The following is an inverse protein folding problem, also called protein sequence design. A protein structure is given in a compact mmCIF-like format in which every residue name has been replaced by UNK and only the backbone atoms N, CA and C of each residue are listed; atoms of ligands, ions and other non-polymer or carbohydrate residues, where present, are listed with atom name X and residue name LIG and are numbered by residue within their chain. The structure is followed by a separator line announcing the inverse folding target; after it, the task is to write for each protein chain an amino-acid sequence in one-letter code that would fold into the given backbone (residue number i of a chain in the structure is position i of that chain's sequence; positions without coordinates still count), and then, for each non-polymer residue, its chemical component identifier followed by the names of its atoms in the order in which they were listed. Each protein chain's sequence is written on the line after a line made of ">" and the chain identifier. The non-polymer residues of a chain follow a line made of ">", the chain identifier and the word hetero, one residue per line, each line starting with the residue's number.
data_IF_872252885383
#
_entry.id   IF_872252885383
#
_cell.length_a   1.000
_cell.length_b   1.000
_cell.length_c   1.000
_cell.angle_alpha   90.00
_cell.angle_beta   90.00
_cell.angle_gamma   90.00
#
_symmetry.space_group_name_H-M   'P 1'
#
loop_
_entity.id
_entity.type
_entity.pdbx_description
1 polymer ?
#
# COMPACT_ATOMS: atom_id res chain seq x y z
N UNK A 1 30.03 14.64 -30.30
CA UNK A 1 30.89 14.06 -28.72
C UNK A 1 29.43 14.19 -27.97
N UNK A 2 28.87 13.27 -27.95
CA UNK A 2 27.69 13.43 -26.28
C UNK A 2 28.16 13.45 -25.20
N UNK A 3 28.07 14.30 -24.92
CA UNK A 3 28.53 14.48 -23.22
C UNK A 3 27.97 13.28 -21.83
N UNK A 4 29.45 12.71 -21.51
CA UNK A 4 29.04 12.09 -20.27
C UNK A 4 28.18 12.35 -19.03
N UNK A 5 27.54 11.86 -18.82
CA UNK A 5 26.68 12.57 -17.45
C UNK A 5 27.61 12.57 -16.20
N UNK A 6 27.49 13.50 -14.98
CA UNK A 6 28.43 13.94 -14.22
C UNK A 6 27.60 13.03 -13.30
N UNK A 7 28.85 12.60 -12.18
CA UNK A 7 28.55 11.93 -10.80
C UNK A 7 27.34 11.94 -9.89
N UNK A 8 26.60 13.52 -10.08
CA UNK A 8 25.92 13.90 -9.30
C UNK A 8 24.63 13.27 -9.49
N UNK A 9 24.14 13.22 -10.99
CA UNK A 9 23.04 12.61 -11.78
C UNK A 9 22.44 10.93 -11.20
N UNK A 10 23.51 10.36 -10.83
CA UNK A 10 23.33 9.01 -10.06
C UNK A 10 22.61 8.91 -8.62
N UNK A 11 22.75 9.56 -7.64
CA UNK A 11 22.03 9.89 -6.68
C UNK A 11 20.74 10.10 -6.52
N UNK A 12 20.23 10.70 -6.74
CA UNK A 12 18.75 11.48 -6.88
C UNK A 12 17.76 10.23 -7.61
N UNK A 13 18.30 9.45 -8.37
CA UNK A 13 17.68 8.27 -9.08
C UNK A 13 17.42 7.02 -7.79
N UNK A 14 18.05 6.74 -7.01
CA UNK A 14 18.10 6.09 -6.12
C UNK A 14 17.42 6.30 -4.79
N UNK A 15 16.93 7.49 -4.28
CA UNK A 15 15.98 8.10 -3.37
C UNK A 15 14.19 7.82 -3.55
N UNK A 16 13.85 7.83 -5.02
CA UNK A 16 12.45 7.58 -4.74
C UNK A 16 12.24 5.96 -5.36
N UNK A 17 13.10 5.11 -5.77
CA UNK A 17 12.92 3.53 -5.43
C UNK A 17 12.63 2.79 -4.13
N UNK A 18 13.38 3.37 -3.20
CA UNK A 18 13.50 2.80 -1.80
C UNK A 18 12.24 3.03 -1.08
N UNK A 19 10.80 3.79 -1.35
CA UNK A 19 10.15 3.60 -0.93
C UNK A 19 8.96 2.60 -0.93
N UNK A 20 9.46 1.71 -1.84
CA UNK A 20 8.74 0.87 -2.57
C UNK A 20 8.99 -0.89 -1.61
N UNK A 21 9.87 -1.33 -1.25
CA UNK A 21 10.09 -1.88 -0.80
C UNK A 21 10.03 -2.85 1.16
N UNK A 22 8.97 -1.60 1.58
CA UNK A 22 8.92 -1.72 3.20
C UNK A 22 7.36 -2.40 3.51
N UNK A 23 6.69 -2.63 2.48
CA UNK A 23 5.34 -3.27 3.05
C UNK A 23 5.50 -4.89 2.38
N UNK A 24 5.41 -5.64 3.81
CA UNK A 24 5.51 -6.89 3.82
C UNK A 24 4.32 -7.64 3.48
N UNK A 25 3.45 -6.94 2.43
CA UNK A 25 2.83 -7.76 1.87
C UNK A 25 2.20 -7.65 0.08
N UNK A 26 3.41 -6.46 -0.48
CA UNK A 26 3.00 -6.16 -2.10
C UNK A 26 3.85 -6.85 -2.99
N UNK A 27 4.55 -8.03 -2.85
CA UNK A 27 5.42 -9.38 -3.41
C UNK A 27 4.30 -9.30 -4.57
N UNK A 28 3.00 -9.44 -4.15
CA UNK A 28 1.87 -9.93 -4.98
C UNK A 28 1.31 -9.22 -6.44
N UNK A 29 1.46 -7.45 -6.12
CA UNK A 29 0.75 -6.74 -6.81
C UNK A 29 1.73 -6.19 -7.71
N UNK A 30 3.01 -6.38 -8.05
CA UNK A 30 4.18 -5.63 -8.84
C UNK A 30 4.04 -5.99 -10.69
N UNK A 31 2.59 -6.19 -10.73
CA UNK A 31 2.11 -6.56 -12.37
C UNK A 31 0.71 -5.54 -12.26
N UNK A 32 0.83 -4.23 -11.75
CA UNK A 32 -0.75 -3.63 -12.33
C UNK A 32 -0.08 -2.41 -12.55
N UNK A 33 0.73 -1.82 -12.26
CA UNK A 33 1.55 -0.45 -12.82
C UNK A 33 2.59 -0.68 -13.84
N UNK A 34 1.70 0.08 -15.01
CA UNK A 34 2.02 0.35 -16.18
C UNK A 34 3.09 1.63 -16.11
N UNK A 35 4.86 1.09 -16.02
CA UNK A 35 5.71 1.94 -15.84
C UNK A 35 6.40 2.57 -17.20
N UNK A 36 5.61 2.60 -18.39
CA UNK A 36 5.70 3.42 -19.09
C UNK A 36 5.17 4.46 -19.19
N UNK A 37 3.91 4.46 -18.86
CA UNK A 37 2.60 4.94 -18.68
C UNK A 37 2.71 6.62 -17.86
N UNK A 38 4.06 6.10 -16.84
CA UNK A 38 4.56 6.67 -15.71
C UNK A 38 5.58 7.33 -16.28
N UNK A 39 6.70 6.42 -16.59
CA UNK A 39 7.48 7.67 -16.92
C UNK A 39 7.27 8.50 -18.08
N UNK A 40 6.73 8.22 -18.95
CA UNK A 40 6.06 9.37 -19.94
C UNK A 40 5.61 10.78 -19.20
N UNK A 41 4.70 10.37 -18.14
CA UNK A 41 3.74 11.46 -17.66
C UNK A 41 5.15 12.19 -16.43
N UNK A 42 5.60 11.07 -16.04
CA UNK A 42 6.90 12.11 -15.16
C UNK A 42 7.97 12.98 -16.11
N UNK A 43 8.39 12.53 -16.98
CA UNK A 43 8.95 13.42 -17.89
C UNK A 43 8.32 14.91 -18.71
N UNK A 44 6.87 14.78 -18.57
CA UNK A 44 5.84 16.19 -19.08
C UNK A 44 6.24 16.87 -17.64
N UNK A 45 6.14 16.37 -16.67
CA UNK A 45 6.50 16.57 -15.21
C UNK A 45 7.68 17.39 -15.26
N UNK A 46 8.97 16.85 -15.49
CA UNK A 46 10.15 17.63 -15.49
C UNK A 46 10.53 18.49 -16.89
N UNK A 47 9.14 17.98 -17.60
CA UNK A 47 9.44 19.35 -18.93
C UNK A 47 8.59 20.80 -18.19
N UNK A 48 7.80 20.88 -17.38
CA UNK A 48 7.58 21.92 -16.74
C UNK A 48 8.31 22.69 -16.06
N UNK A 49 9.29 22.00 -14.77
CA UNK A 49 9.77 22.71 -13.79
C UNK A 49 11.39 23.28 -14.12
N UNK A 50 11.64 23.16 -15.75
CA UNK A 50 12.94 23.76 -15.99
C UNK A 50 13.40 25.38 -15.84
N UNK A 51 12.53 26.03 -14.87
CA UNK A 51 13.06 27.60 -14.62
C UNK A 51 13.09 28.06 -13.20
N UNK A 52 12.86 29.07 -13.04
CA UNK A 52 13.27 29.71 -11.36
C UNK A 52 12.53 28.86 -10.46
N UNK A 53 11.53 28.44 -10.95
CA UNK A 53 10.93 27.19 -9.93
C UNK A 53 11.75 26.11 -9.13
N UNK A 54 12.96 25.76 -9.72
CA UNK A 54 13.87 24.80 -9.08
C UNK A 54 13.74 24.77 -7.45
N UNK A 55 13.64 26.29 -7.05
CA UNK A 55 13.87 26.29 -5.48
C UNK A 55 12.89 26.52 -4.68
N UNK A 56 11.31 26.88 -5.30
CA UNK A 56 10.05 26.40 -4.79
C UNK A 56 10.15 24.79 -4.48
N UNK A 57 10.26 23.88 -5.52
CA UNK A 57 10.74 22.56 -5.75
C UNK A 57 11.25 21.89 -4.38
N UNK A 58 12.37 22.83 -4.05
CA UNK A 58 13.51 22.61 -2.91
C UNK A 58 12.81 22.74 -1.93
N UNK A 59 12.04 24.03 -1.69
CA UNK A 59 11.84 24.45 -0.27
C UNK A 59 9.98 24.11 0.32
N UNK A 60 9.65 24.33 -0.95
CA UNK A 60 7.98 23.79 -0.75
C UNK A 60 7.19 23.10 -1.66
N UNK A 61 8.58 21.93 -1.37
CA UNK A 61 7.89 20.82 -2.85
C UNK A 61 6.12 20.55 -3.25
N UNK A 62 5.32 20.40 -2.01
CA UNK A 62 3.89 20.44 -1.96
C UNK A 62 3.51 21.26 -2.48
N UNK A 63 3.45 22.69 -2.15
CA UNK A 63 3.16 23.69 -2.78
C UNK A 63 2.79 23.86 -4.72
N UNK A 64 4.37 23.66 -5.33
CA UNK A 64 4.21 23.17 -6.36
C UNK A 64 3.91 21.43 -7.57
N UNK A 65 4.24 20.51 -6.70
CA UNK A 65 3.54 19.26 -6.91
C UNK A 65 2.45 19.10 -6.80
N UNK A 66 1.49 19.66 -5.69
CA UNK A 66 0.21 19.30 -6.02
C UNK A 66 -0.66 19.21 -6.65
N UNK A 67 -0.75 20.75 -6.61
CA UNK A 67 -1.67 21.17 -8.06
C UNK A 67 -1.90 20.28 -9.30
N UNK A 68 -0.32 20.20 -9.87
CA UNK A 68 0.03 19.34 -11.01
C UNK A 68 -0.63 17.64 -10.57
N UNK A 69 -0.31 17.34 -9.37
CA UNK A 69 -1.03 15.80 -9.16
C UNK A 69 -2.64 16.13 -9.37
N UNK A 70 -2.68 17.07 -8.73
CA UNK A 70 -4.73 17.21 -8.74
C UNK A 70 -5.20 17.42 -9.93
N UNK A 71 -4.50 18.17 -11.29
CA UNK A 71 -5.00 18.24 -12.24
C UNK A 71 -4.60 17.47 -13.28
N UNK A 72 -3.49 16.73 -13.38
CA UNK A 72 -3.64 14.79 -13.50
C UNK A 72 -4.42 13.62 -13.12
N UNK A 73 -5.17 14.27 -12.10
CA UNK A 73 -6.23 13.26 -11.95
C UNK A 73 -7.57 13.48 -11.98
N UNK A 74 -7.68 15.01 -12.50
CA UNK A 74 -8.97 15.60 -12.63
C UNK A 74 -8.81 15.04 -14.10
N UNK A 75 -7.92 14.81 -15.22
CA UNK A 75 -7.61 14.26 -16.15
C UNK A 75 -7.46 12.56 -16.36
N UNK A 76 -7.56 11.88 -15.37
CA UNK A 76 -7.79 10.72 -15.23
C UNK A 76 -9.23 10.21 -14.92
N UNK A 77 -10.00 11.49 -13.92
CA UNK A 77 -11.01 11.36 -13.65
C UNK A 77 -12.08 11.84 -14.65
N UNK A 78 -11.53 12.26 -16.21
CA UNK A 78 -12.76 12.08 -16.95
C UNK A 78 -12.41 11.26 -17.70
N UNK A 79 -11.59 10.17 -17.65
CA UNK A 79 -11.53 8.21 -17.85
C UNK A 79 -12.42 7.43 -17.48
N UNK A 80 -12.84 7.68 -16.25
CA UNK A 80 -13.14 6.67 -15.43
C UNK A 80 -14.64 7.16 -14.44
N UNK A 81 -15.54 6.32 -13.66
CA UNK A 81 -16.71 6.92 -13.10
C UNK A 81 -16.38 7.19 -12.26
N UNK A 82 -15.21 6.32 -11.25
CA UNK A 82 -14.94 6.69 -9.57
C UNK A 82 -12.94 6.60 -10.59
N UNK A 83 -12.35 7.06 -9.52
CA UNK A 83 -10.77 7.28 -8.96
C UNK A 83 -10.59 6.64 -7.80
N UNK A 84 -9.63 5.54 -6.93
CA UNK A 84 -10.01 5.27 -5.72
C UNK A 84 -7.99 5.30 -5.93
N UNK A 85 -7.60 6.18 -4.86
CA UNK A 85 -6.15 6.48 -4.24
C UNK A 85 -5.94 5.81 -2.86
N UNK A 86 -5.51 4.50 -3.02
CA UNK A 86 -4.96 4.05 -1.84
C UNK A 86 -3.72 4.11 -1.35
N UNK A 87 -3.59 4.46 0.36
CA UNK A 87 -3.01 5.02 0.92
C UNK A 87 -2.32 4.10 2.05
N UNK A 88 -1.45 3.22 1.43
CA UNK A 88 -1.19 1.75 2.95
C UNK A 88 -0.01 1.97 3.86
N UNK A 89 -0.23 1.15 4.22
CA UNK A 89 0.51 1.61 5.70
C UNK A 89 1.01 2.63 6.56
N UNK A 90 -0.46 3.50 6.65
CA UNK A 90 -0.52 4.94 6.59
C UNK A 90 0.42 5.08 8.31
N UNK A 91 0.14 4.09 9.10
CA UNK A 91 0.70 4.80 10.28
C UNK A 91 2.26 4.99 10.24
N UNK A 92 2.74 4.44 9.10
CA UNK A 92 3.89 4.68 9.00
C UNK A 92 4.57 5.82 8.16
N UNK A 93 3.88 6.25 6.99
CA UNK A 93 3.72 7.49 6.41
C UNK A 93 3.21 8.45 6.90
N UNK A 94 1.89 8.55 7.79
CA UNK A 94 0.94 9.70 8.16
C UNK A 94 1.72 10.79 8.98
N UNK A 95 2.99 10.97 9.40
CA UNK A 95 3.77 11.53 10.24
C UNK A 95 4.69 12.73 8.99
N UNK A 96 4.23 12.65 7.71
CA UNK A 96 4.93 13.01 6.75
C UNK A 96 3.53 13.50 5.74
N UNK A 97 2.27 12.28 5.27
CA UNK A 97 1.59 12.64 4.73
C UNK A 97 -0.04 12.93 5.52
N UNK A 98 -0.13 13.09 6.50
CA UNK A 98 -1.44 13.44 7.15
C UNK A 98 -1.94 14.58 7.05
N UNK A 99 -0.69 15.37 7.21
CA UNK A 99 -1.27 17.18 7.28
C UNK A 99 -1.81 17.46 5.63
N UNK A 100 -0.89 16.91 5.00
CA UNK A 100 -0.89 17.38 3.22
C UNK A 100 -2.14 16.87 3.18
N UNK A 101 -2.66 15.56 3.38
CA UNK A 101 -3.83 14.56 2.73
C UNK A 101 -4.64 15.64 3.45
N UNK A 102 -5.32 16.01 4.63
CA UNK A 102 -5.94 17.25 5.55
C UNK A 102 -6.38 18.20 4.88
N UNK A 103 -5.09 18.34 4.47
CA UNK A 103 -4.92 20.18 3.13
C UNK A 103 -5.86 19.79 2.00
N UNK A 104 -5.34 18.87 1.60
CA UNK A 104 -5.98 18.36 -0.09
C UNK A 104 -7.19 18.07 0.20
N UNK A 105 -8.09 17.58 1.16
CA UNK A 105 -9.71 16.78 1.11
C UNK A 105 -10.67 18.04 1.70
N UNK A 106 -10.06 19.40 2.56
CA UNK A 106 -10.47 20.13 3.51
C UNK A 106 -10.39 21.29 2.96
N UNK A 107 -9.60 21.59 2.14
CA UNK A 107 -9.37 23.21 2.09
C UNK A 107 -8.45 23.13 0.23
N UNK A 108 -8.85 24.17 0.15
CA UNK A 108 -8.55 24.53 -1.47
C UNK A 108 -7.38 25.13 -1.85
N UNK A 109 -6.21 24.78 -0.55
CA UNK A 109 -5.26 25.57 -0.80
C UNK A 109 -4.28 25.19 -2.16
N UNK A 110 -4.20 23.55 -2.22
CA UNK A 110 -3.54 23.33 -3.73
C UNK A 110 -4.45 23.01 -5.31
N UNK A 111 -6.17 23.52 -4.96
CA UNK A 111 -6.49 22.95 -6.12
C UNK A 111 -7.67 22.41 -5.22
N UNK A 112 -8.79 21.84 -6.07
CA UNK A 112 -9.66 20.91 -5.54
C UNK A 112 -9.76 19.33 -6.32
N UNK A 113 -9.68 18.43 -5.38
CA UNK A 113 -9.63 16.92 -5.14
C UNK A 113 -10.82 16.73 -6.83
N UNK A 114 -10.28 15.93 -7.72
CA UNK A 114 -11.69 15.29 -8.67
C UNK A 114 -12.89 14.95 -7.36
N UNK A 115 -14.29 15.09 -7.75
CA UNK A 115 -15.78 14.76 -7.02
C UNK A 115 -15.79 13.23 -6.68
N UNK A 116 -15.36 12.44 -8.24
CA UNK A 116 -15.24 11.12 -7.65
C UNK A 116 -14.26 10.42 -7.77
N UNK A 117 -13.53 10.88 -6.70
CA UNK A 117 -12.41 10.58 -6.26
C UNK A 117 -12.57 9.55 -4.67
N UNK A 118 -12.11 8.79 -4.45
CA UNK A 118 -12.48 7.85 -3.08
C UNK A 118 -11.27 8.05 -2.42
N UNK A 119 -10.69 8.27 -1.34
CA UNK A 119 -9.32 8.37 -0.69
C UNK A 119 -9.52 6.81 0.55
N UNK A 120 -8.25 5.93 0.33
CA UNK A 120 -8.26 5.06 1.12
C UNK A 120 -6.80 5.33 2.08
N UNK A 121 -7.06 5.28 3.52
CA UNK A 121 -6.38 4.97 4.11
C UNK A 121 -6.09 3.71 4.78
N UNK A 122 -4.95 2.87 4.59
CA UNK A 122 -5.13 1.84 5.11
C UNK A 122 -4.10 1.70 6.49
N UNK A 123 -4.26 1.13 7.32
CA UNK A 123 -3.65 0.84 8.79
C UNK A 123 -3.87 0.32 9.91
N UNK A 124 -3.15 0.68 10.77
CA UNK A 124 -3.81 -0.58 12.02
C UNK A 124 -4.27 0.59 13.07
N UNK A 125 -3.90 1.76 13.08
CA UNK A 125 -4.46 2.76 13.91
C UNK A 125 -5.44 3.52 12.90
N UNK A 126 -6.61 4.31 13.95
CA UNK A 126 -7.46 5.36 13.03
C UNK A 126 -6.91 6.91 12.59
N UNK A 127 -7.70 7.35 12.23
CA UNK A 127 -6.81 8.27 11.74
C UNK A 127 -6.99 9.79 12.98
N UNK A 128 -6.14 10.24 12.70
CA UNK A 128 -5.90 11.36 14.54
C UNK A 128 -7.44 12.40 14.74
N UNK A 129 -8.03 11.98 15.74
CA UNK A 129 -9.41 12.90 15.58
C UNK A 129 -9.06 14.09 15.76
N UNK A 130 -8.02 14.87 16.42
CA UNK A 130 -7.80 16.12 16.90
C UNK A 130 -7.37 16.81 15.11
N UNK A 131 -7.06 16.08 14.40
CA UNK A 131 -6.58 16.81 12.74
C UNK A 131 -8.06 16.45 11.66
N UNK A 132 -8.58 15.23 12.38
CA UNK A 132 -9.87 14.97 11.44
C UNK A 132 -11.11 15.03 11.86
N UNK A 133 -11.07 16.15 12.67
CA UNK A 133 -12.34 16.76 13.45
C UNK A 133 -13.30 17.00 12.05
N UNK A 134 -14.81 15.84 12.90
CA UNK A 134 -16.16 15.93 11.16
C UNK A 134 -15.60 15.17 10.54
N UNK A 135 -14.38 14.58 10.58
CA UNK A 135 -14.13 13.28 9.32
C UNK A 135 -15.30 12.08 8.85
N UNK A 136 -16.11 12.25 10.23
CA UNK A 136 -17.22 11.22 9.94
C UNK A 136 -18.48 11.54 9.43
N UNK A 137 -18.52 12.86 8.72
CA UNK A 137 -19.31 13.15 7.75
C UNK A 137 -19.22 12.49 6.11
N UNK A 138 -17.56 12.46 6.44
CA UNK A 138 -17.28 12.53 4.17
C UNK A 138 -16.51 11.33 4.48
N UNK A 139 -15.77 10.48 5.87
CA UNK A 139 -14.89 9.24 5.67
C UNK A 139 -15.59 8.31 6.47
N UNK A 140 -15.64 6.88 5.83
CA UNK A 140 -16.00 5.50 6.23
C UNK A 140 -15.23 4.49 7.23
N UNK A 141 -14.81 4.33 8.67
CA UNK A 141 -14.24 3.47 8.95
C UNK A 141 -14.38 2.06 9.07
N UNK A 142 -13.84 1.57 8.34
CA UNK A 142 -13.32 -0.02 7.85
C UNK A 142 -12.72 -1.29 8.80
N UNK A 143 -12.85 -1.44 9.98
CA UNK A 143 -12.16 -2.61 10.40
C UNK A 143 -12.00 -3.74 10.18
N UNK A 144 -10.85 -4.45 9.28
CA UNK A 144 -10.44 -5.54 9.49
C UNK A 144 -10.00 -6.13 10.56
N UNK A 145 -11.18 -6.73 11.11
CA UNK A 145 -10.89 -8.31 12.58
C UNK A 145 -10.12 -9.24 11.49
N UNK A 146 -9.65 -10.19 12.48
CA UNK A 146 -9.63 -11.58 12.34
C UNK A 146 -10.66 -12.16 12.46
N UNK A 147 -10.54 -13.21 10.98
CA UNK A 147 -11.99 -13.70 10.82
C UNK A 147 -12.72 -14.38 11.75
N UNK A 148 -14.10 -14.24 11.27
CA UNK A 148 -15.28 -15.08 12.61
C UNK A 148 -14.85 -16.51 12.14
N UNK A 149 -14.96 -17.56 12.97
CA UNK A 149 -14.71 -19.06 13.00
C UNK A 149 -15.72 -19.88 11.90
N UNK A 150 -16.70 -18.77 11.04
CA UNK A 150 -17.26 -19.38 9.98
C UNK A 150 -16.78 -18.65 8.87
N UNK A 151 -16.12 -17.89 8.70
CA UNK A 151 -15.25 -17.06 7.22
C UNK A 151 -14.27 -18.03 7.42
N UNK A 152 -13.43 -18.39 8.48
CA UNK A 152 -12.28 -19.14 8.74
C UNK A 152 -12.33 -20.57 8.20
N UNK A 153 -13.70 -21.42 8.44
CA UNK A 153 -13.91 -22.57 8.39
C UNK A 153 -14.23 -22.19 6.70
N UNK A 154 -14.96 -21.63 6.41
CA UNK A 154 -14.79 -21.36 4.81
C UNK A 154 -13.97 -21.50 3.50
N UNK A 155 -13.07 -20.08 4.43
CA UNK A 155 -11.63 -20.65 3.55
C UNK A 155 -10.88 -21.73 3.89
N UNK A 156 -11.09 -22.33 4.77
CA UNK A 156 -10.59 -23.96 5.31
C UNK A 156 -11.00 -24.72 4.24
N UNK A 157 -12.34 -24.86 4.12
CA UNK A 157 -13.24 -25.58 3.19
C UNK A 157 -13.22 -25.42 1.56
N UNK A 158 -12.99 -24.58 1.50
CA UNK A 158 -12.75 -23.49 0.00
C UNK A 158 -11.36 -24.16 -0.53
N UNK A 159 -9.91 -24.36 0.68
CA UNK A 159 -8.76 -25.29 0.63
C UNK A 159 -9.38 -26.77 0.71
N UNK A 160 -9.84 -27.39 0.50
CA UNK A 160 -9.91 -28.91 1.04
C UNK A 160 -9.81 -29.39 2.50
N UNK A 161 -9.64 -28.17 3.24
CA UNK A 161 -9.06 -29.07 4.86
C UNK A 161 -10.88 -28.74 5.12
N UNK A 162 -11.26 -30.00 5.36
CA UNK A 162 -12.53 -30.28 6.02
C UNK A 162 -13.00 -31.18 6.97
N UNK A 163 -12.12 -32.17 7.52
CA UNK A 163 -11.37 -32.63 8.77
C UNK A 163 -11.56 -32.07 10.01
N UNK A 164 -12.91 -31.95 10.95
CA UNK A 164 -13.14 -31.56 11.89
C UNK A 164 -11.40 -31.34 13.10
N UNK A 165 -10.74 -32.17 13.30
CA UNK A 165 -9.63 -32.28 14.30
C UNK A 165 -8.47 -31.48 13.53
N UNK A 166 -8.57 -31.49 12.11
CA UNK A 166 -7.55 -30.48 11.42
C UNK A 166 -8.04 -29.41 11.42
N UNK A 167 -9.20 -28.77 11.16
CA UNK A 167 -9.62 -27.48 11.32
C UNK A 167 -9.73 -26.71 12.44
N UNK A 168 -9.73 -27.85 13.81
CA UNK A 168 -9.82 -27.11 15.24
C UNK A 168 -8.37 -27.04 15.36
N UNK A 169 -7.14 -27.60 14.85
CA UNK A 169 -6.06 -27.32 15.22
C UNK A 169 -6.00 -25.95 14.26
N UNK A 170 -6.19 -26.06 12.92
CA UNK A 170 -5.76 -24.59 12.48
C UNK A 170 -6.18 -23.66 12.98
N UNK A 171 -7.79 -23.78 13.36
CA UNK A 171 -8.02 -22.26 14.45
C UNK A 171 -7.33 -21.95 15.24
N UNK A 172 -6.80 -23.19 16.06
CA UNK A 172 -6.40 -22.91 17.61
C UNK A 172 -4.75 -22.43 17.13
N UNK A 173 -3.94 -22.63 16.39
CA UNK A 173 -2.89 -22.35 15.88
C UNK A 173 -2.89 -20.97 15.22
N UNK A 174 -3.46 -20.63 14.70
CA UNK A 174 -3.95 -19.26 13.74
C UNK A 174 -4.23 -18.07 14.29
N UNK A 175 -5.09 -18.25 15.47
CA UNK A 175 -6.23 -17.22 16.24
C UNK A 175 -7.31 -16.71 15.64
N UNK A 176 -7.19 -17.64 13.94
CA UNK A 176 -8.11 -16.72 12.95
C UNK A 176 -7.62 -15.53 12.09
N UNK A 177 -6.20 -15.04 12.33
CA UNK A 177 -5.50 -14.30 11.31
C UNK A 177 -5.96 -15.31 10.07
N UNK A 178 -6.64 -14.00 8.78
CA UNK A 178 -6.67 -14.61 7.89
C UNK A 178 -5.45 -15.44 7.10
N UNK A 179 -4.40 -14.66 6.93
CA UNK A 179 -2.95 -14.96 6.94
C UNK A 179 -2.50 -16.49 7.53
N UNK A 180 -2.55 -16.74 8.59
CA UNK A 180 -2.34 -17.69 9.40
C UNK A 180 -2.87 -18.91 8.87
N UNK A 181 -4.54 -18.53 8.85
CA UNK A 181 -5.34 -19.87 8.24
C UNK A 181 -4.69 -20.19 6.79
N UNK A 182 -4.71 -18.94 5.97
CA UNK A 182 -4.25 -19.82 4.56
C UNK A 182 -3.13 -20.27 4.75
N UNK A 183 -1.72 -19.63 5.32
CA UNK A 183 -0.63 -20.67 5.23
C UNK A 183 -0.68 -21.66 6.12
N UNK A 184 -1.53 -21.99 7.28
CA UNK A 184 -1.59 -23.52 7.63
C UNK A 184 -2.51 -24.52 6.87
N UNK A 185 -3.93 -24.23 5.72
CA UNK A 185 -4.30 -24.51 5.01
C UNK A 185 -3.19 -24.99 3.25
N UNK A 186 -2.15 -24.40 3.64
CA UNK A 186 -1.23 -24.29 2.47
C UNK A 186 -0.81 -25.96 2.41
N UNK A 187 -0.42 -26.49 3.27
CA UNK A 187 0.20 -27.82 2.92
C UNK A 187 -0.89 -28.79 3.33
N UNK A 188 -1.76 -28.58 2.81
CA UNK A 188 -2.91 -29.62 2.82
C UNK A 188 -3.01 -30.58 3.77
N UNK A 189 -2.72 -30.57 5.27
CA UNK A 189 -2.51 -31.17 6.30
C UNK A 189 -3.97 -32.23 6.54
N UNK A 190 -3.62 -33.24 6.76
CA UNK A 190 -4.53 -34.57 7.13
C UNK A 190 -4.63 -35.05 8.30
N UNK A 191 -3.86 -34.69 9.02
CA UNK A 191 -3.67 -34.80 10.66
C UNK A 191 -3.34 -33.75 11.09
N UNK A 192 -4.03 -33.75 12.94
CA UNK A 192 -3.48 -32.35 12.90
C UNK A 192 -2.10 -32.29 13.55
N UNK A 193 -1.29 -33.63 13.64
CA UNK A 193 0.38 -33.69 13.66
C UNK A 193 1.12 -32.84 13.17
N UNK A 194 0.09 -32.49 11.08
CA UNK A 194 0.58 -32.10 9.95
C UNK A 194 0.60 -30.83 10.46
N UNK A 195 -0.17 -30.16 11.28
CA UNK A 195 -0.41 -28.36 11.24
C UNK A 195 0.60 -28.45 12.31
N UNK A 196 2.12 -27.77 11.91
CA UNK A 196 3.07 -27.64 12.58
C UNK A 196 2.77 -25.91 12.90
N UNK A 197 3.40 -25.76 14.14
CA UNK A 197 3.58 -24.67 15.12
C UNK A 197 3.86 -23.76 14.42
N UNK A 198 2.93 -22.22 14.44
CA UNK A 198 3.11 -21.21 13.35
C UNK A 198 4.36 -20.68 14.24
N UNK A 199 4.76 -20.58 16.07
CA UNK A 199 5.62 -19.98 16.51
C UNK A 199 7.25 -20.57 15.84
N UNK A 200 7.80 -21.78 15.90
CA UNK A 200 8.59 -22.56 15.14
C UNK A 200 9.23 -22.39 13.87
N UNK A 201 7.94 -21.77 12.96
CA UNK A 201 8.28 -22.31 11.32
C UNK A 201 7.72 -20.72 11.08
N UNK A 202 7.51 -20.15 11.08
CA UNK A 202 6.46 -18.54 10.46
C UNK A 202 7.72 -17.60 9.58
N UNK A 203 8.60 -17.98 10.47
CA UNK A 203 9.80 -16.93 9.80
C UNK A 203 9.79 -17.66 8.27
N UNK A 204 10.40 -19.03 8.30
CA UNK A 204 10.80 -19.98 7.23
C UNK A 204 9.79 -19.99 6.21
N UNK A 205 8.62 -20.40 6.85
CA UNK A 205 6.92 -20.20 5.72
C UNK A 205 7.13 -18.99 5.14
N UNK A 206 7.41 -17.84 6.13
CA UNK A 206 7.16 -16.44 4.94
C UNK A 206 8.25 -16.31 3.87
N UNK A 207 9.94 -16.69 4.19
CA UNK A 207 10.99 -16.76 3.70
C UNK A 207 10.68 -17.67 2.10
N UNK A 208 9.83 -18.59 2.23
CA UNK A 208 9.92 -19.54 1.02
C UNK A 208 9.24 -19.10 -0.06
N UNK A 209 8.72 -17.99 0.24
CA UNK A 209 8.05 -17.29 -0.98
C UNK A 209 8.52 -16.27 -1.33
N UNK A 210 9.96 -15.64 -1.19
CA UNK A 210 10.67 -15.09 -1.30
C UNK A 210 11.69 -15.80 -2.50
N UNK A 211 11.99 -14.72 -3.79
CA UNK A 211 13.01 -15.27 -4.62
C UNK A 211 14.53 -15.19 -4.84
N UNK A 212 14.05 -13.71 -3.68
CA UNK A 212 15.54 -13.08 -4.19
C UNK A 212 16.33 -13.48 -2.76
N UNK A 213 17.33 -13.76 -2.86
CA UNK A 213 18.54 -14.80 -2.46
C UNK A 213 19.06 -13.57 -1.29
N UNK A 214 19.36 -12.62 -1.88
CA UNK A 214 19.50 -11.05 -1.20
C UNK A 214 18.96 -10.48 0.18
N UNK A 215 17.63 -10.73 0.56
CA UNK A 215 16.42 -10.32 1.31
C UNK A 215 16.48 -11.54 2.16
N UNK A 216 17.19 -12.87 2.53
CA UNK A 216 17.31 -13.84 3.37
C UNK A 216 18.35 -13.69 4.88
N UNK A 217 18.60 -12.63 4.67
CA UNK A 217 19.57 -12.39 5.90
C UNK A 217 19.66 -11.33 6.48
#
# INVERSE_FOLDING_TARGET
>A
EPDVPSAGSVALARAGVVGLGMVPLVGAFSGVVDTERVALRAERLRARFRTPEDARLVLEPERALTPVLLDELAGAADAAPWLVLLLDAYERTAPFLDRWLHDVMTTDRYGDLPANTVVVTAGQRPLDPDRWEGAADFAAELPLRPFTESEARGLLAAKGVTEEPVVAEVLRLSGRLPVLVSTLAETGPAAPDDVGDPSANAVERFLRGEQDPARRT
#
